data_IF_015141023479
#
_entry.id   IF_015141023479
#
_cell.length_a   1.000
_cell.length_b   1.000
_cell.length_c   1.000
_cell.angle_alpha   90.00
_cell.angle_beta   90.00
_cell.angle_gamma   90.00
#
_symmetry.space_group_name_H-M   'P 1'
#
loop_
_entity.id
_entity.type
_entity.pdbx_description
1 polymer ?
#
# COMPACT_ATOMS: atom_id res chain seq x y z
N UNK A 1 4.19 24.05 0.76
CA UNK A 1 2.65 23.96 0.88
C UNK A 1 2.13 23.28 0.33
N UNK A 2 2.25 23.41 -1.04
CA UNK A 2 0.99 22.87 -2.04
C UNK A 2 0.84 21.29 -2.57
N UNK A 3 1.89 20.35 -1.70
CA UNK A 3 2.18 19.24 -1.55
C UNK A 3 1.44 18.83 -0.13
N UNK A 4 2.04 19.47 0.86
CA UNK A 4 1.26 19.23 1.93
C UNK A 4 -0.86 19.37 1.64
N UNK A 5 -0.96 19.84 0.97
CA UNK A 5 -2.37 20.38 0.52
C UNK A 5 -3.37 19.65 0.12
N UNK A 6 -2.52 18.90 -1.13
CA UNK A 6 -2.46 17.72 -2.26
C UNK A 6 -2.41 16.68 -1.55
N UNK A 7 -1.89 16.41 -0.37
CA UNK A 7 -1.42 14.82 0.23
C UNK A 7 -2.67 14.68 1.13
N UNK A 8 -3.09 15.82 2.18
CA UNK A 8 -3.85 15.94 3.18
C UNK A 8 -5.63 16.05 2.69
N UNK A 9 -5.58 16.40 1.33
CA UNK A 9 -7.10 16.49 0.68
C UNK A 9 -7.76 17.79 1.52
N UNK A 10 -6.94 19.07 1.28
CA UNK A 10 -6.91 20.03 1.99
C UNK A 10 -7.49 21.08 0.66
N UNK A 11 -9.10 21.62 1.55
CA UNK A 11 -9.63 22.31 0.49
C UNK A 11 -9.02 24.11 -0.06
N UNK A 12 -9.43 24.23 -1.14
CA UNK A 12 -8.99 25.79 -1.26
C UNK A 12 -9.22 26.96 -0.23
N UNK A 13 -10.07 26.58 0.21
CA UNK A 13 -10.53 27.78 1.24
C UNK A 13 -9.67 27.85 2.51
N UNK A 14 -9.48 26.69 3.13
CA UNK A 14 -8.26 26.46 4.21
C UNK A 14 -7.23 26.64 4.07
N UNK A 15 -6.82 25.96 2.78
CA UNK A 15 -5.48 26.33 1.74
C UNK A 15 -5.13 27.67 1.94
N UNK A 16 -6.13 28.79 1.03
CA UNK A 16 -6.26 29.96 0.80
C UNK A 16 -5.75 31.07 2.54
N UNK A 17 -7.12 30.43 3.41
CA UNK A 17 -6.94 31.59 4.72
C UNK A 17 -5.41 31.32 5.26
N UNK A 18 -4.88 29.86 5.07
CA UNK A 18 -3.48 29.26 6.20
C UNK A 18 -2.39 30.31 5.43
N UNK A 19 -2.12 30.30 3.86
CA UNK A 19 -1.24 31.26 3.50
C UNK A 19 -1.30 32.32 3.44
N UNK A 20 -2.47 33.18 4.02
CA UNK A 20 -3.33 34.74 3.97
C UNK A 20 -2.84 34.75 5.07
N UNK A 21 -2.40 33.70 6.27
CA UNK A 21 -2.05 34.40 7.69
C UNK A 21 -0.81 34.00 7.80
N UNK A 22 0.34 33.20 6.70
CA UNK A 22 1.54 33.12 6.11
C UNK A 22 2.15 34.32 6.14
N UNK A 23 0.92 35.56 5.71
CA UNK A 23 1.54 36.92 5.02
C UNK A 23 1.37 37.49 3.21
N UNK A 24 0.88 36.08 3.03
CA UNK A 24 0.41 36.06 1.36
C UNK A 24 -0.70 37.49 1.35
N UNK A 25 -0.88 38.19 0.20
CA UNK A 25 -1.96 38.77 0.13
C UNK A 25 -3.11 38.16 -0.72
N UNK A 26 -4.14 38.41 -0.65
CA UNK A 26 -5.12 37.86 -1.41
C UNK A 26 -5.51 37.48 -2.58
N UNK A 27 -4.51 38.26 -3.20
CA UNK A 27 -4.79 38.01 -4.73
C UNK A 27 -3.73 36.72 -5.08
N UNK A 28 -2.73 37.00 -4.82
CA UNK A 28 -1.50 35.59 -5.08
C UNK A 28 -1.97 34.48 -4.21
N UNK A 29 -3.05 34.37 -2.61
CA UNK A 29 -3.53 33.54 -2.40
C UNK A 29 -4.20 32.85 -3.06
N UNK A 30 -5.27 33.64 -3.73
CA UNK A 30 -5.89 33.12 -4.63
C UNK A 30 -5.46 32.58 -6.11
N UNK A 31 -4.33 32.90 -6.59
CA UNK A 31 -3.73 32.40 -7.80
C UNK A 31 -2.96 31.03 -7.19
N UNK A 32 -2.89 30.98 -5.76
CA UNK A 32 -1.94 29.72 -4.80
C UNK A 32 -3.49 28.30 -5.14
N UNK A 33 -4.44 29.02 -4.73
CA UNK A 33 -5.74 28.12 -4.59
C UNK A 33 -5.85 27.79 -6.07
N UNK A 34 -5.86 28.20 -7.28
CA UNK A 34 -5.87 27.83 -9.06
C UNK A 34 -4.84 26.77 -8.75
N UNK A 35 -3.63 27.02 -8.78
CA UNK A 35 -2.91 26.18 -8.76
C UNK A 35 -3.16 24.48 -8.36
N UNK A 36 -3.29 24.84 -6.74
CA UNK A 36 -3.56 23.77 -6.09
C UNK A 36 -4.86 22.91 -6.23
N UNK A 37 -6.30 23.58 -7.04
CA UNK A 37 -6.89 22.89 -7.31
C UNK A 37 -6.71 22.14 -9.24
N UNK A 38 -5.86 22.96 -9.83
CA UNK A 38 -5.36 22.42 -10.94
C UNK A 38 -4.10 21.25 -11.07
N UNK A 39 -3.56 21.18 -10.02
CA UNK A 39 -2.64 19.95 -9.64
C UNK A 39 -2.29 19.16 -8.55
N UNK A 40 -3.77 19.37 -7.72
CA UNK A 40 -3.81 18.44 -6.57
C UNK A 40 -3.76 16.81 -6.89
N UNK A 41 -4.54 16.86 -7.92
CA UNK A 41 -4.83 15.21 -8.37
C UNK A 41 -3.32 14.74 -8.96
N UNK A 42 -2.47 15.40 -10.01
CA UNK A 42 -1.51 15.10 -10.16
C UNK A 42 -0.42 15.12 -9.49
N UNK A 43 -0.41 15.67 -7.90
CA UNK A 43 0.98 15.86 -7.19
C UNK A 43 0.49 14.45 -6.56
N UNK A 44 -0.60 14.13 -5.97
CA UNK A 44 -1.31 13.34 -5.07
C UNK A 44 -1.33 11.81 -5.92
N UNK A 45 -1.43 11.74 -7.16
CA UNK A 45 -1.00 11.24 -7.99
C UNK A 45 0.69 10.52 -8.13
N UNK A 46 1.25 11.28 -8.34
CA UNK A 46 3.02 11.27 -8.44
C UNK A 46 3.53 10.99 -6.75
N UNK A 47 2.85 11.47 -5.67
CA UNK A 47 3.12 10.72 -4.39
C UNK A 47 2.63 9.67 -4.16
N UNK A 48 1.50 9.02 -4.64
CA UNK A 48 1.13 7.67 -4.77
C UNK A 48 2.00 6.44 -5.30
N UNK A 49 2.38 7.06 -6.86
CA UNK A 49 3.29 6.50 -7.59
C UNK A 49 5.17 6.47 -6.40
N UNK A 50 5.14 7.37 -5.80
CA UNK A 50 6.80 7.55 -5.06
C UNK A 50 6.42 7.03 -3.74
N UNK A 51 5.11 6.65 -3.22
CA UNK A 51 5.03 6.14 -1.86
C UNK A 51 5.81 5.09 -2.23
N UNK A 52 6.55 4.49 -1.39
CA UNK A 52 6.75 3.26 -0.54
C UNK A 52 5.56 2.38 -0.19
N UNK A 53 4.81 1.57 -1.26
CA UNK A 53 4.01 0.45 -1.41
C UNK A 53 4.37 -0.84 -0.29
N UNK A 54 3.48 -1.35 0.13
CA UNK A 54 3.55 -2.20 0.96
C UNK A 54 3.41 -3.35 0.26
N UNK A 55 4.21 -4.31 0.22
CA UNK A 55 4.17 -5.96 0.21
C UNK A 55 2.80 -6.56 -0.33
N UNK A 56 1.79 -6.70 -1.40
CA UNK A 56 0.45 -7.02 -1.03
C UNK A 56 0.93 -8.71 -1.92
N UNK A 57 -0.07 -9.67 -1.45
CA UNK A 57 -0.69 -10.83 -1.50
C UNK A 57 -1.51 -10.95 -2.70
N UNK A 58 -0.73 -11.08 -4.21
CA UNK A 58 -1.94 -11.24 -5.43
C UNK A 58 -2.56 -12.49 -5.26
N UNK A 59 -1.67 -13.85 -5.21
CA UNK A 59 -2.59 -15.10 -5.34
C UNK A 59 -1.80 -16.02 -4.25
N UNK A 60 -2.68 -16.86 -3.97
CA UNK A 60 -2.00 -18.26 -3.69
C UNK A 60 -2.51 -19.11 -4.18
N UNK A 61 -1.78 -20.23 -4.75
CA UNK A 61 -2.47 -21.23 -5.44
C UNK A 61 -1.63 -22.98 -4.74
N UNK A 62 -1.88 -23.49 -3.86
CA UNK A 62 -1.53 -25.17 -3.90
C UNK A 62 -1.29 -25.59 -5.53
N UNK A 63 0.01 -25.73 -5.20
CA UNK A 63 0.89 -26.37 -6.99
C UNK A 63 1.37 -27.82 -6.30
N UNK A 64 0.92 -28.63 -5.36
CA UNK A 64 1.20 -29.94 -4.58
C UNK A 64 1.49 -31.05 -5.33
N UNK A 65 2.10 -31.61 -6.26
CA UNK A 65 2.33 -32.65 -6.97
C UNK A 65 2.87 -33.83 -6.63
N UNK A 66 2.37 -34.70 -6.97
CA UNK A 66 3.18 -36.28 -6.60
C UNK A 66 4.29 -36.73 -7.68
N UNK A 67 5.58 -37.23 -6.36
CA UNK A 67 6.72 -36.78 -7.17
C UNK A 67 7.67 -36.06 -7.21
N UNK A 68 7.32 -34.57 -7.12
CA UNK A 68 7.56 -33.05 -6.99
C UNK A 68 8.04 -32.45 -5.48
N UNK A 69 6.05 -33.13 -4.95
CA UNK A 69 6.70 -32.69 -3.30
C UNK A 69 6.89 -33.69 -3.01
N UNK A 70 7.67 -33.23 -1.66
CA UNK A 70 8.29 -34.72 -0.37
C UNK A 70 7.20 -34.74 0.13
N UNK A 71 7.00 -36.22 0.38
CA UNK A 71 5.78 -36.76 1.18
C UNK A 71 5.76 -35.96 2.85
N UNK A 72 4.26 -35.74 2.67
CA UNK A 72 3.78 -35.18 4.30
C UNK A 72 3.88 -33.60 3.57
N UNK A 73 4.38 -33.10 2.54
CA UNK A 73 4.69 -31.58 2.58
C UNK A 73 3.69 -31.31 1.48
N UNK A 74 2.86 -29.78 1.82
CA UNK A 74 2.22 -29.02 0.64
C UNK A 74 3.21 -27.94 -0.34
N UNK A 75 3.26 -28.23 -1.32
CA UNK A 75 3.36 -26.52 -2.00
C UNK A 75 2.76 -26.23 -2.19
N UNK A 76 2.75 -24.35 -1.59
CA UNK A 76 2.62 -23.29 -2.13
C UNK A 76 2.96 -22.12 -2.79
N UNK A 77 2.30 -21.49 -4.28
CA UNK A 77 2.91 -21.08 -5.01
C UNK A 77 2.12 -19.28 -4.20
N UNK A 78 3.40 -18.56 -3.56
CA UNK A 78 2.40 -16.64 -3.71
C UNK A 78 3.12 -15.65 -4.71
N UNK A 79 2.17 -14.93 -5.32
CA UNK A 79 2.80 -14.17 -5.75
C UNK A 79 2.43 -12.56 -4.98
N UNK A 80 3.49 -11.75 -4.59
CA UNK A 80 3.33 -10.86 -4.18
C UNK A 80 4.35 -9.93 -5.20
N UNK A 81 3.29 -8.63 -5.10
CA UNK A 81 3.29 -7.40 -5.77
C UNK A 81 4.37 -6.32 -5.29
N UNK A 82 5.21 -5.58 -5.55
CA UNK A 82 5.91 -4.35 -4.59
C UNK A 82 6.51 -4.64 -3.95
N UNK A 83 7.72 -6.09 -3.84
CA UNK A 83 8.62 -6.62 -3.12
C UNK A 83 9.48 -5.56 -3.64
N UNK A 84 10.79 -5.05 -2.44
CA UNK A 84 11.33 -4.97 -2.82
C UNK A 84 12.77 -5.57 -2.93
N UNK A 85 13.45 -6.02 -4.44
CA UNK A 85 14.05 -6.83 -4.84
C UNK A 85 15.44 -5.47 -5.06
N UNK A 86 16.94 -5.97 -4.85
CA UNK A 86 17.57 -4.76 -4.98
C UNK A 86 17.24 -3.24 -4.99
N UNK A 87 16.14 -3.36 -4.07
CA UNK A 87 15.78 -1.88 -3.63
C UNK A 87 14.98 -0.87 -4.86
N UNK A 88 14.17 -1.90 -5.68
CA UNK A 88 13.70 -1.49 -6.24
C UNK A 88 12.05 -2.35 -6.12
N UNK A 89 10.71 -1.97 -6.30
CA UNK A 89 9.86 -2.22 -6.09
C UNK A 89 9.54 -3.28 -7.63
N UNK A 90 9.27 -4.69 -7.31
CA UNK A 90 9.05 -6.00 -8.73
C UNK A 90 8.01 -6.85 -8.29
N UNK A 91 6.95 -7.49 -9.17
CA UNK A 91 6.29 -8.63 -8.59
C UNK A 91 7.20 -9.89 -8.97
N UNK A 92 6.89 -10.79 -7.72
CA UNK A 92 7.54 -11.60 -7.46
C UNK A 92 6.62 -13.17 -7.31
N UNK A 93 7.50 -13.89 -7.38
CA UNK A 93 6.79 -15.52 -7.20
C UNK A 93 7.93 -16.61 -6.39
N UNK A 94 6.71 -16.34 -5.34
CA UNK A 94 7.63 -17.61 -3.99
C UNK A 94 7.13 -18.75 -4.02
N UNK A 95 7.81 -19.61 -3.89
CA UNK A 95 7.34 -21.45 -3.83
C UNK A 95 8.05 -21.93 -2.50
N UNK A 96 6.91 -22.50 -1.72
CA UNK A 96 7.16 -22.72 -0.31
C UNK A 96 6.63 -24.68 -0.25
N UNK A 97 7.78 -25.04 0.54
CA UNK A 97 7.38 -26.65 0.77
C UNK A 97 7.36 -26.65 2.42
N UNK A 98 5.28 -26.77 2.88
CA UNK A 98 5.20 -26.16 4.20
C UNK A 98 4.87 -28.21 4.21
N UNK A 99 5.20 -28.28 5.66
CA UNK A 99 4.78 -30.00 6.10
C UNK A 99 3.39 -29.73 7.13
N UNK A 100 2.55 -31.00 7.36
CA UNK A 100 1.48 -30.71 8.02
C UNK A 100 1.46 -29.77 9.82
N UNK A 101 2.88 -29.50 10.39
CA UNK A 101 2.84 -28.76 11.18
C UNK A 101 2.51 -27.27 11.15
N UNK A 102 3.74 -26.89 10.13
CA UNK A 102 4.04 -25.92 9.44
C UNK A 102 2.69 -25.13 9.25
N UNK A 103 1.71 -25.97 7.98
CA UNK A 103 0.64 -25.39 7.59
C UNK A 103 -0.62 -25.24 8.75
N UNK A 104 -0.54 -25.63 9.82
CA UNK A 104 -1.44 -25.81 10.74
C UNK A 104 -0.97 -24.42 11.76
N UNK A 105 0.11 -24.11 12.04
CA UNK A 105 0.50 -23.00 12.13
C UNK A 105 0.20 -21.99 12.11
N UNK A 106 0.71 -21.69 10.41
CA UNK A 106 0.27 -20.86 9.51
C UNK A 106 -1.17 -20.50 9.71
N UNK A 107 -2.37 -21.72 9.28
CA UNK A 107 -3.46 -21.26 9.60
C UNK A 107 -4.12 -20.50 10.97
N UNK A 108 -3.45 -20.99 11.94
CA UNK A 108 -3.96 -20.39 13.29
C UNK A 108 -2.89 -18.73 13.48
N UNK A 109 -2.28 -18.65 13.21
CA UNK A 109 -1.63 -17.49 12.67
C UNK A 109 -2.70 -16.26 12.29
N UNK A 110 -2.85 -16.96 10.59
CA UNK A 110 -4.21 -15.70 9.85
C UNK A 110 -5.30 -16.17 9.94
N UNK A 111 -5.73 -16.96 11.50
CA UNK A 111 -6.90 -16.85 12.05
C UNK A 111 -6.75 -15.66 13.12
N UNK A 112 -5.59 -15.55 13.48
CA UNK A 112 -5.48 -14.45 14.86
C UNK A 112 -5.25 -13.19 13.74
N UNK A 113 -4.66 -13.01 13.00
CA UNK A 113 -4.39 -11.83 12.04
C UNK A 113 -5.82 -11.39 11.67
N UNK A 114 -6.88 -12.41 10.74
CA UNK A 114 -8.04 -11.81 10.79
C UNK A 114 -8.77 -11.65 11.66
N UNK A 115 -8.86 -11.73 12.56
CA UNK A 115 -9.15 -11.43 14.31
C UNK A 115 -8.92 -10.33 14.51
N UNK A 116 -7.70 -9.84 14.67
CA UNK A 116 -7.14 -8.72 14.85
C UNK A 116 -7.45 -7.76 13.96
N UNK A 117 -7.18 -7.67 12.54
CA UNK A 117 -8.15 -7.03 11.36
C UNK A 117 -10.01 -6.38 11.73
N UNK A 118 -10.56 -7.65 12.13
CA UNK A 118 -11.59 -7.33 11.97
C UNK A 118 -11.94 -6.69 13.29
N UNK A 119 -11.62 -6.35 14.42
CA UNK A 119 -11.83 -5.33 15.30
C UNK A 119 -11.25 -4.20 15.06
N UNK A 120 -10.29 -3.92 14.31
CA UNK A 120 -10.50 -1.84 13.28
C UNK A 120 -11.00 -1.74 12.46
N UNK A 121 -12.20 -2.83 12.05
CA UNK A 121 -13.31 -2.63 10.84
C UNK A 121 -14.96 -2.17 11.90
N UNK A 122 -14.67 -2.66 12.74
CA UNK A 122 -15.97 -1.89 13.98
C UNK A 122 -15.91 -1.05 14.46
#
# INVERSE_FOLDING_TARGET
>A
MLVNAARYSCTESIFGEEIQQLGLPKDHAAAMCRVLQKHSTAIRQTLIEKSFRINELQSVRDITTPGRTPPNYTTLELKISQELVDGLPKDTTHVLNLDRAQVKALLAELELARDAMEKYNN
#
